data_IF_862995609712
#
_entry.id   IF_862995609712
#
_cell.length_a   1.000
_cell.length_b   1.000
_cell.length_c   1.000
_cell.angle_alpha   90.00
_cell.angle_beta   90.00
_cell.angle_gamma   90.00
#
_symmetry.space_group_name_H-M   'P 1'
#
loop_
_entity.id
_entity.type
_entity.pdbx_description
1 polymer ?
#
# COMPACT_ATOMS: atom_id res chain seq x y z
N UNK A 1 -21.51 16.64 0.32
CA UNK A 1 -20.89 15.34 -0.24
C UNK A 1 -19.91 15.37 -1.31
N UNK A 2 -18.86 15.00 -0.54
CA UNK A 2 -17.49 15.31 -1.00
C UNK A 2 -17.22 14.40 -2.03
N UNK A 3 -16.90 14.27 -3.34
CA UNK A 3 -16.71 13.49 -4.12
C UNK A 3 -14.90 13.72 -4.42
N UNK A 4 -13.78 13.59 -3.73
CA UNK A 4 -12.67 13.60 -4.37
C UNK A 4 -12.00 12.10 -4.80
N UNK A 5 -11.45 12.86 -6.34
CA UNK A 5 -11.06 11.89 -7.65
C UNK A 5 -9.48 11.22 -7.72
N UNK A 6 -9.11 10.66 -7.40
CA UNK A 6 -7.79 9.78 -7.35
C UNK A 6 -7.72 9.65 -8.82
N UNK A 7 -6.36 10.01 -9.24
CA UNK A 7 -5.65 9.18 -10.36
C UNK A 7 -4.52 8.74 -10.45
N UNK A 8 -4.62 7.65 -10.87
CA UNK A 8 -3.57 6.51 -11.02
C UNK A 8 -2.62 6.16 -12.50
N UNK A 9 -1.43 5.91 -12.89
CA UNK A 9 -1.48 5.78 -14.36
C UNK A 9 0.17 4.77 -13.78
N UNK A 10 -0.10 3.61 -14.95
CA UNK A 10 0.48 2.52 -14.56
C UNK A 10 1.51 2.68 -16.25
N UNK A 11 2.96 2.44 -16.36
CA UNK A 11 3.59 2.33 -17.11
C UNK A 11 3.99 0.47 -17.87
N UNK A 12 3.35 0.17 -18.83
CA UNK A 12 3.62 -1.24 -19.22
C UNK A 12 4.90 -1.31 -20.21
N UNK A 13 6.05 -1.62 -20.07
CA UNK A 13 7.34 -2.74 -21.42
C UNK A 13 6.69 -3.87 -21.45
N UNK A 14 6.23 -4.10 -22.70
CA UNK A 14 5.94 -5.64 -23.33
C UNK A 14 7.46 -5.87 -24.19
N UNK A 15 8.39 -7.04 -23.98
CA UNK A 15 9.06 -7.66 -25.30
C UNK A 15 8.65 -9.24 -25.30
N UNK A 16 8.58 -9.65 -26.90
CA UNK A 16 8.27 -10.55 -27.43
C UNK A 16 9.28 -11.38 -27.92
N UNK A 17 9.13 -12.67 -28.30
CA UNK A 17 9.37 -14.07 -28.65
C UNK A 17 10.82 -14.15 -30.41
N UNK A 18 11.49 -15.37 -30.05
CA UNK A 18 11.63 -16.25 -30.89
C UNK A 18 12.31 -17.29 -30.27
N UNK A 19 12.16 -18.57 -30.85
CA UNK A 19 11.83 -19.35 -32.20
C UNK A 19 12.05 -21.21 -31.99
N UNK A 20 11.28 -21.72 -32.50
CA UNK A 20 10.56 -22.69 -32.94
C UNK A 20 12.40 -23.70 -33.79
N UNK A 21 12.30 -24.69 -33.22
CA UNK A 21 13.13 -26.14 -34.29
C UNK A 21 12.43 -26.91 -33.71
N UNK A 22 12.13 -27.97 -34.39
CA UNK A 22 12.01 -29.72 -34.15
C UNK A 22 12.94 -30.55 -35.07
N UNK A 23 13.15 -31.43 -34.18
CA UNK A 23 14.27 -32.54 -34.73
C UNK A 23 13.21 -33.23 -34.53
N UNK A 24 12.99 -34.64 -35.04
CA UNK A 24 12.17 -35.88 -34.86
C UNK A 24 13.42 -37.04 -35.09
N UNK A 25 13.67 -37.26 -33.68
CA UNK A 25 13.93 -38.70 -33.70
C UNK A 25 13.29 -39.73 -32.76
N UNK A 26 13.07 -40.95 -33.72
CA UNK A 26 12.20 -41.90 -33.01
C UNK A 26 13.02 -42.50 -31.87
N UNK A 27 12.70 -42.72 -30.46
CA UNK A 27 13.23 -43.46 -29.74
C UNK A 27 12.06 -44.57 -29.14
N UNK A 28 12.52 -45.40 -28.46
CA UNK A 28 11.70 -46.83 -28.10
C UNK A 28 10.80 -46.14 -27.23
N UNK A 29 9.38 -46.70 -26.73
CA UNK A 29 8.32 -46.28 -25.68
C UNK A 29 9.06 -46.96 -24.37
N UNK A 30 9.46 -46.02 -23.34
CA UNK A 30 9.24 -47.33 -22.49
C UNK A 30 7.95 -47.05 -22.19
N UNK A 31 7.25 -48.10 -21.36
CA UNK A 31 5.87 -48.12 -20.73
C UNK A 31 5.99 -46.83 -19.52
N UNK A 32 5.51 -45.45 -20.18
CA UNK A 32 4.76 -44.77 -19.52
C UNK A 32 4.32 -44.94 -18.28
N UNK A 33 4.67 -45.19 -17.05
CA UNK A 33 3.92 -45.58 -16.34
C UNK A 33 3.90 -43.34 -16.48
N UNK A 34 2.51 -43.27 -16.40
CA UNK A 34 1.70 -42.05 -16.36
C UNK A 34 2.54 -41.18 -14.96
N UNK A 35 3.21 -40.54 -15.29
CA UNK A 35 3.84 -40.13 -14.10
C UNK A 35 2.80 -38.68 -13.40
N UNK A 36 1.71 -39.47 -12.74
CA UNK A 36 0.59 -38.66 -11.96
C UNK A 36 1.59 -37.39 -11.15
N UNK A 37 0.32 -36.66 -11.05
CA UNK A 37 0.86 -34.90 -10.20
C UNK A 37 1.13 -35.73 -8.51
N UNK A 38 2.27 -35.69 -7.96
CA UNK A 38 2.48 -36.01 -6.60
C UNK A 38 1.89 -35.97 -5.47
N UNK A 39 0.36 -34.84 -5.89
CA UNK A 39 -0.58 -34.92 -4.76
C UNK A 39 -2.02 -35.27 -5.21
N UNK A 40 -2.13 -35.88 -7.10
CA UNK A 40 -3.59 -36.63 -7.46
C UNK A 40 -4.18 -37.52 -6.75
N UNK A 41 -5.25 -37.45 -6.00
CA UNK A 41 -6.02 -38.15 -5.37
C UNK A 41 -5.47 -38.48 -4.19
N UNK A 42 -4.71 -37.84 -3.28
CA UNK A 42 -3.63 -37.66 -2.26
C UNK A 42 -4.71 -36.97 -1.00
N UNK A 43 -4.25 -36.81 0.00
CA UNK A 43 -5.18 -36.31 1.32
C UNK A 43 -3.55 -35.46 1.67
N UNK A 44 -3.36 -33.99 1.38
CA UNK A 44 -1.88 -33.48 1.66
C UNK A 44 -2.38 -33.27 3.11
N UNK A 45 -1.07 -33.37 4.13
CA UNK A 45 -0.84 -33.19 5.19
C UNK A 45 0.00 -31.88 5.45
N UNK A 46 -0.44 -30.64 5.82
CA UNK A 46 -0.22 -29.26 5.86
C UNK A 46 0.58 -28.86 7.24
N UNK A 47 1.49 -29.30 7.33
CA UNK A 47 1.88 -28.26 8.94
C UNK A 47 1.67 -26.51 8.72
N UNK A 48 0.99 -26.19 9.48
CA UNK A 48 1.11 -24.54 9.67
C UNK A 48 1.67 -24.25 10.56
N UNK A 49 2.79 -22.64 10.20
CA UNK A 49 3.56 -22.42 11.55
C UNK A 49 2.77 -21.40 11.28
N UNK A 50 1.95 -20.63 12.43
CA UNK A 50 1.24 -19.46 12.02
C UNK A 50 0.33 -19.47 13.80
N UNK A 51 0.03 -18.23 13.85
CA UNK A 51 -0.92 -18.05 14.74
C UNK A 51 -2.46 -18.95 14.33
N UNK A 52 -3.39 -18.92 15.39
CA UNK A 52 -4.50 -20.11 15.57
C UNK A 52 -5.83 -19.52 14.19
N UNK A 53 -5.75 -17.50 13.76
CA UNK A 53 -6.12 -17.24 12.67
C UNK A 53 -5.58 -17.55 11.21
N UNK A 54 -4.11 -17.66 11.19
CA UNK A 54 -3.34 -18.01 10.20
C UNK A 54 -3.79 -19.46 9.78
N UNK A 55 -4.07 -20.27 10.83
CA UNK A 55 -4.03 -21.63 10.38
C UNK A 55 -5.61 -21.47 10.07
N UNK A 56 -6.11 -21.16 10.30
CA UNK A 56 -7.86 -21.13 9.94
C UNK A 56 -8.10 -20.46 8.73
N UNK A 57 -7.40 -19.19 8.29
CA UNK A 57 -7.36 -18.79 7.12
C UNK A 57 -6.19 -19.99 6.11
N UNK A 58 -5.33 -20.59 6.29
CA UNK A 58 -4.60 -21.12 5.74
C UNK A 58 -5.34 -22.22 5.11
N UNK A 59 -6.36 -23.17 6.34
CA UNK A 59 -7.13 -24.53 6.05
C UNK A 59 -8.76 -23.73 4.64
N UNK A 60 -9.05 -22.75 4.95
CA UNK A 60 -10.12 -21.98 4.31
C UNK A 60 -9.60 -21.74 3.06
N UNK A 61 -8.23 -21.17 2.93
CA UNK A 61 -7.91 -21.19 1.62
C UNK A 61 -7.31 -22.50 0.92
N UNK A 62 -7.16 -23.52 1.34
CA UNK A 62 -6.68 -24.73 0.66
C UNK A 62 -8.27 -25.71 0.65
N UNK A 63 -9.31 -25.22 1.27
CA UNK A 63 -10.50 -25.95 0.71
C UNK A 63 -10.75 -25.15 -0.79
N UNK A 64 -10.95 -24.41 -1.29
CA UNK A 64 -11.00 -23.96 -2.47
C UNK A 64 -10.06 -24.83 -3.64
N UNK A 65 -9.24 -25.23 -3.60
CA UNK A 65 -8.46 -26.19 -4.24
C UNK A 65 -9.21 -27.73 -4.06
N UNK A 66 -9.60 -28.19 -3.00
CA UNK A 66 -10.22 -29.74 -2.83
C UNK A 66 -11.85 -29.51 -3.60
N UNK A 67 -12.45 -27.94 -3.80
CA UNK A 67 -13.52 -27.97 -4.42
C UNK A 67 -12.76 -27.87 -6.23
N UNK A 68 -12.11 -27.35 -6.37
CA UNK A 68 -11.91 -26.90 -7.78
C UNK A 68 -10.54 -27.48 -8.40
N UNK A 69 -9.84 -28.40 -7.63
CA UNK A 69 -8.77 -29.08 -8.44
C UNK A 69 -9.16 -29.18 -9.87
N UNK A 70 -10.14 -30.55 -9.99
CA UNK A 70 -10.74 -31.07 -10.98
C UNK A 70 -10.66 -30.62 -11.84
N UNK A 71 -11.53 -29.03 -11.94
CA UNK A 71 -11.35 -28.23 -13.00
C UNK A 71 -10.42 -27.26 -13.22
N UNK A 72 -9.45 -27.37 -12.42
CA UNK A 72 -7.84 -26.67 -12.87
C UNK A 72 -6.48 -26.94 -12.85
N UNK A 73 -6.12 -27.76 -12.03
CA UNK A 73 -5.28 -28.90 -12.20
C UNK A 73 -5.74 -30.23 -12.66
N UNK A 74 -6.57 -30.49 -12.90
CA UNK A 74 -6.92 -31.60 -13.58
C UNK A 74 -6.87 -33.28 -12.94
N UNK A 75 -7.24 -32.86 -11.38
CA UNK A 75 -7.28 -34.10 -10.61
C UNK A 75 -7.91 -33.59 -9.41
N UNK A 76 -8.17 -34.51 -8.68
CA UNK A 76 -8.85 -34.38 -7.21
C UNK A 76 -8.04 -33.97 -6.38
N UNK A 77 -7.65 -33.49 -5.06
CA UNK A 77 -6.99 -33.20 -3.90
C UNK A 77 -7.53 -33.34 -2.78
N UNK A 78 -7.47 -33.55 -1.65
CA UNK A 78 -7.40 -33.14 -0.28
C UNK A 78 -6.78 -32.45 0.42
N UNK A 79 -6.75 -31.32 1.41
CA UNK A 79 -5.80 -31.15 2.59
C UNK A 79 -6.39 -31.23 3.82
N UNK A 80 -5.49 -31.49 4.34
CA UNK A 80 -5.74 -31.80 5.86
C UNK A 80 -4.34 -31.04 6.63
N UNK A 81 -5.20 -29.94 7.31
CA UNK A 81 -4.21 -28.97 8.04
C UNK A 81 -3.92 -29.75 9.37
N UNK A 82 -2.85 -30.02 9.73
CA UNK A 82 -2.63 -30.47 10.99
C UNK A 82 -3.13 -29.96 12.10
N UNK A 83 -3.08 -30.36 13.62
CA UNK A 83 -3.26 -29.43 14.94
C UNK A 83 -1.88 -29.02 15.42
N UNK A 84 -1.27 -28.16 15.85
CA UNK A 84 -0.15 -27.74 16.54
C UNK A 84 0.26 -28.82 17.54
N UNK A 85 1.50 -29.46 17.29
CA UNK A 85 2.36 -30.38 17.51
C UNK A 85 2.14 -31.69 17.19
N UNK A 86 1.00 -32.13 16.23
CA UNK A 86 0.47 -33.07 15.97
C UNK A 86 1.69 -33.53 14.92
N UNK A 87 2.15 -34.97 14.78
CA UNK A 87 3.03 -35.93 13.92
C UNK A 87 2.38 -36.39 12.44
N UNK A 88 2.59 -36.46 11.22
CA UNK A 88 1.42 -37.05 10.35
C UNK A 88 1.70 -38.51 10.55
N UNK A 89 1.21 -39.36 9.62
CA UNK A 89 1.85 -40.71 9.41
C UNK A 89 2.85 -40.92 8.33
N UNK A 90 4.12 -40.62 9.09
CA UNK A 90 5.15 -40.47 8.56
C UNK A 90 5.99 -39.18 9.29
N UNK A 91 7.58 -39.22 9.17
CA UNK A 91 8.41 -39.04 9.97
C UNK A 91 7.94 -37.14 9.70
N UNK A 92 7.54 -36.56 8.26
CA UNK A 92 7.17 -34.59 8.30
C UNK A 92 5.99 -35.10 7.06
N UNK A 93 5.69 -34.07 7.31
CA UNK A 93 4.28 -33.33 6.51
C UNK A 93 4.77 -33.68 5.20
N UNK A 94 3.38 -33.08 4.26
CA UNK A 94 3.82 -33.37 2.74
C UNK A 94 4.06 -31.74 2.35
N UNK A 95 3.63 -30.79 3.12
CA UNK A 95 3.75 -29.39 3.11
C UNK A 95 3.96 -29.03 4.38
N UNK A 96 4.93 -27.94 4.71
CA UNK A 96 5.11 -26.92 5.37
C UNK A 96 4.64 -25.79 5.16
N UNK A 97 3.62 -24.93 5.94
CA UNK A 97 3.28 -23.38 5.31
C UNK A 97 3.86 -22.77 6.64
N UNK A 98 4.39 -21.53 6.19
CA UNK A 98 5.03 -20.70 7.48
C UNK A 98 4.72 -19.41 6.90
N UNK A 99 4.09 -18.63 8.19
CA UNK A 99 3.54 -17.10 8.14
C UNK A 99 4.98 -16.41 8.58
N UNK A 100 5.18 -15.42 7.82
CA UNK A 100 6.66 -15.16 7.90
C UNK A 100 6.60 -13.55 8.05
N UNK A 101 7.03 -12.17 8.40
CA UNK A 101 6.95 -10.95 8.15
C UNK A 101 7.19 -10.50 7.06
N UNK A 102 8.52 -11.47 6.17
CA UNK A 102 8.66 -10.93 4.56
C UNK A 102 9.11 -11.76 3.72
N UNK A 103 8.93 -11.74 2.72
CA UNK A 103 9.18 -13.52 1.89
C UNK A 103 10.16 -13.13 1.20
N UNK A 104 11.68 -13.33 1.04
CA UNK A 104 12.38 -12.82 0.65
C UNK A 104 13.35 -13.74 -0.13
N UNK A 105 12.29 -15.07 -0.04
CA UNK A 105 13.47 -16.21 -1.31
C UNK A 105 12.65 -16.95 -2.01
N UNK A 106 12.39 -15.54 -3.39
CA UNK A 106 11.03 -16.34 -4.11
C UNK A 106 11.54 -15.92 -5.63
N UNK A 107 12.64 -16.42 -6.06
CA UNK A 107 13.02 -16.17 -7.17
C UNK A 107 13.29 -14.98 -7.21
N UNK A 108 13.32 -14.35 -8.82
CA UNK A 108 14.06 -12.90 -8.91
C UNK A 108 13.05 -11.70 -8.50
N UNK A 109 11.77 -11.67 -7.70
CA UNK A 109 10.78 -11.44 -7.36
C UNK A 109 11.40 -10.62 -6.27
N UNK A 110 11.08 -9.24 -5.94
CA UNK A 110 11.40 -8.16 -4.65
C UNK A 110 9.73 -8.68 -4.47
N UNK A 111 9.41 -8.24 -2.65
CA UNK A 111 7.93 -7.95 -1.83
C UNK A 111 7.08 -8.76 -2.44
N UNK A 112 7.45 -10.51 -2.45
CA UNK A 112 6.14 -11.32 -2.90
C UNK A 112 5.51 -11.35 -1.40
N UNK A 113 4.20 -11.73 -1.83
CA UNK A 113 3.06 -11.78 -0.74
C UNK A 113 3.45 -13.07 -0.26
N UNK A 114 3.47 -14.27 -1.28
CA UNK A 114 3.74 -15.30 -0.80
C UNK A 114 4.58 -16.58 -1.32
N UNK A 115 4.83 -17.85 -1.64
CA UNK A 115 5.96 -18.51 -2.14
C UNK A 115 5.55 -20.16 -2.05
N UNK A 116 5.62 -20.52 -3.04
CA UNK A 116 5.42 -21.57 -2.70
C UNK A 116 6.28 -22.82 -4.47
N UNK A 117 7.34 -24.18 -4.15
CA UNK A 117 7.58 -24.02 -5.28
C UNK A 117 6.33 -25.09 -6.42
N UNK A 118 6.52 -24.29 -7.35
CA UNK A 118 6.17 -25.79 -8.11
C UNK A 118 5.96 -26.77 -8.77
N UNK A 119 5.26 -27.50 -8.39
CA UNK A 119 5.20 -29.37 -8.36
C UNK A 119 4.65 -29.90 -9.53
N UNK A 120 5.55 -30.79 -10.35
CA UNK A 120 4.57 -31.51 -11.49
C UNK A 120 5.10 -33.18 -11.50
N UNK A 121 4.69 -33.71 -12.38
CA UNK A 121 5.10 -35.23 -11.92
C UNK A 121 6.38 -34.98 -12.38
N UNK A 122 7.64 -34.56 -12.79
CA UNK A 122 8.62 -34.77 -12.98
C UNK A 122 9.77 -34.27 -11.93
N UNK A 123 8.75 -33.68 -11.20
CA UNK A 123 9.54 -33.04 -9.79
C UNK A 123 9.95 -34.07 -8.89
N UNK A 124 10.53 -34.81 -8.14
CA UNK A 124 10.58 -34.98 -7.25
C UNK A 124 10.50 -34.01 -5.93
N UNK A 125 9.28 -34.43 -4.96
CA UNK A 125 9.24 -33.74 -4.18
C UNK A 125 10.01 -34.03 -2.78
N UNK A 126 11.25 -33.39 -2.45
CA UNK A 126 11.63 -33.01 -1.66
C UNK A 126 10.70 -32.54 -0.37
N UNK A 127 9.85 -33.61 0.26
CA UNK A 127 8.90 -33.38 1.41
C UNK A 127 9.80 -33.08 2.74
N UNK A 128 8.99 -32.32 3.49
CA UNK A 128 8.12 -31.12 3.27
C UNK A 128 8.39 -29.91 2.37
N UNK A 129 7.20 -29.91 0.85
CA UNK A 129 7.34 -28.57 0.38
C UNK A 129 7.33 -27.09 1.49
N UNK A 130 7.85 -26.49 0.92
CA UNK A 130 7.96 -25.26 1.52
C UNK A 130 7.14 -24.08 1.37
N UNK A 131 6.05 -23.56 1.87
CA UNK A 131 5.83 -22.36 1.18
C UNK A 131 5.56 -21.37 2.64
N UNK A 132 5.63 -20.10 2.21
CA UNK A 132 6.03 -18.80 3.09
C UNK A 132 5.24 -18.06 2.44
N UNK A 133 4.04 -17.60 3.43
CA UNK A 133 2.87 -16.46 3.12
C UNK A 133 3.02 -15.35 4.26
N UNK A 134 3.19 -14.39 3.64
CA UNK A 134 3.35 -12.98 4.82
C UNK A 134 2.43 -12.98 5.42
N UNK A 135 2.17 -12.47 6.55
CA UNK A 135 1.74 -12.09 7.91
C UNK A 135 1.27 -10.86 7.59
N UNK A 136 0.47 -10.13 8.76
CA UNK A 136 -0.30 -9.10 9.00
C UNK A 136 -0.75 -8.26 7.27
N UNK A 137 -1.63 -9.16 6.83
CA UNK A 137 -2.85 -9.22 5.92
C UNK A 137 -3.79 -9.08 6.51
N UNK A 138 -4.90 -9.00 5.79
CA UNK A 138 -6.43 -8.75 5.93
C UNK A 138 -6.69 -10.32 5.85
N UNK A 139 -8.14 -10.56 6.47
CA UNK A 139 -8.17 -12.19 6.03
C UNK A 139 -8.62 -12.26 4.59
N UNK A 140 -9.34 -11.78 4.03
CA UNK A 140 -9.69 -12.40 2.17
C UNK A 140 -7.82 -11.93 1.92
N UNK A 141 -6.94 -11.22 2.13
CA UNK A 141 -5.99 -11.40 1.34
C UNK A 141 -5.18 -12.03 1.57
N UNK A 142 -4.92 -12.92 3.29
CA UNK A 142 -4.60 -14.04 3.38
C UNK A 142 -5.02 -15.31 2.56
N UNK A 143 -6.32 -15.36 2.63
CA UNK A 143 -6.79 -16.39 1.96
C UNK A 143 -6.69 -16.90 0.45
N UNK A 144 -6.13 -14.88 -0.18
CA UNK A 144 -6.19 -15.34 -1.45
C UNK A 144 -4.64 -15.76 -1.76
N UNK A 145 -4.09 -15.62 -0.85
CA UNK A 145 -2.01 -15.55 -0.93
C UNK A 145 -2.21 -17.19 -0.75
N UNK A 146 -2.68 -17.79 0.70
CA UNK A 146 -2.84 -18.84 0.33
C UNK A 146 -3.53 -20.25 -1.06
N UNK A 147 -4.53 -19.23 -1.51
CA UNK A 147 -5.13 -19.85 -2.24
C UNK A 147 -4.11 -20.24 -4.21
N UNK A 148 -3.19 -18.65 -3.72
CA UNK A 148 -2.44 -18.72 -5.62
C UNK A 148 -1.39 -19.80 -5.04
N UNK A 149 -0.63 -20.03 -3.68
CA UNK A 149 0.23 -20.62 -3.55
C UNK A 149 0.33 -21.97 -3.34
N UNK A 150 -1.24 -22.33 -3.12
CA UNK A 150 -1.74 -24.01 -3.08
C UNK A 150 -1.95 -24.24 -4.75
N UNK A 151 -1.94 -23.22 -5.38
CA UNK A 151 -2.24 -23.25 -6.80
C UNK A 151 -0.63 -23.46 -7.38
N UNK A 152 0.63 -23.35 -7.06
CA UNK A 152 1.95 -23.51 -7.72
C UNK A 152 1.64 -24.82 -7.12
N UNK A 153 1.35 -25.09 -5.83
CA UNK A 153 1.86 -26.92 -5.22
C UNK A 153 1.14 -27.98 -6.18
N UNK A 154 -0.02 -27.20 -6.69
CA UNK A 154 -0.67 -28.01 -7.98
C UNK A 154 -0.08 -28.21 -9.22
N UNK A 155 0.49 -27.77 -9.84
CA UNK A 155 1.28 -27.34 -10.98
C UNK A 155 0.94 -26.03 -11.93
N UNK A 156 0.43 -24.89 -11.09
CA UNK A 156 -0.51 -24.15 -12.08
C UNK A 156 0.69 -22.72 -12.19
N UNK A 157 0.70 -22.08 -12.88
CA UNK A 157 1.63 -20.91 -13.33
C UNK A 157 0.46 -20.14 -13.43
N UNK A 158 1.06 -18.64 -13.45
CA UNK A 158 0.48 -17.40 -13.24
C UNK A 158 -0.46 -17.16 -14.18
N UNK A 159 0.12 -18.20 -15.50
CA UNK A 159 -1.05 -17.59 -16.86
C UNK A 159 -2.83 -18.74 -16.63
N UNK A 160 -2.07 -19.69 -15.88
CA UNK A 160 -3.67 -20.67 -15.87
C UNK A 160 -4.56 -20.36 -15.73
N UNK A 161 -5.78 -20.95 -15.80
CA UNK A 161 -6.86 -20.30 -14.80
C UNK A 161 -7.25 -20.86 -13.53
N UNK A 162 -7.71 -20.48 -12.85
CA UNK A 162 -8.84 -18.93 -12.67
C UNK A 162 -7.96 -18.00 -12.49
N UNK A 163 -7.76 -17.27 -13.40
CA UNK A 163 -7.25 -15.80 -13.25
C UNK A 163 -7.41 -14.79 -11.77
N UNK A 164 -8.53 -15.15 -11.37
CA UNK A 164 -8.67 -14.39 -9.79
C UNK A 164 -7.74 -14.93 -8.88
N UNK A 165 -7.55 -15.88 -8.46
CA UNK A 165 -6.37 -16.24 -7.99
C UNK A 165 -4.94 -16.13 -8.47
N UNK A 166 -4.84 -16.87 -9.33
CA UNK A 166 -3.47 -17.44 -9.96
C UNK A 166 -2.39 -15.99 -10.99
N UNK A 167 -3.29 -15.01 -11.26
CA UNK A 167 -2.53 -14.05 -11.96
C UNK A 167 -1.52 -13.48 -11.02
N UNK A 168 -0.23 -13.24 -11.50
CA UNK A 168 0.86 -12.81 -10.50
C UNK A 168 0.70 -11.29 -10.02
N UNK A 169 0.00 -10.15 -10.46
CA UNK A 169 -0.15 -9.46 -9.85
C UNK A 169 -1.06 -8.91 -9.21
N UNK A 170 -1.31 -8.55 -7.41
CA UNK A 170 -2.85 -8.73 -6.95
C UNK A 170 -2.56 -7.50 -5.86
N UNK A 171 -3.71 -6.39 -5.80
CA UNK A 171 -3.91 -5.35 -4.67
C UNK A 171 -4.37 -6.13 -3.53
N UNK A 172 -3.44 -6.25 -2.48
CA UNK A 172 -4.03 -6.96 -1.09
C UNK A 172 -4.28 -6.07 -0.24
N UNK A 173 -4.98 -5.91 0.93
CA UNK A 173 -5.01 -5.41 1.84
C UNK A 173 -4.49 -5.94 3.41
N UNK A 174 -4.00 -5.02 4.00
CA UNK A 174 -3.19 -5.02 5.41
C UNK A 174 -4.34 -5.38 6.52
N UNK A 175 -3.77 -5.76 7.67
CA UNK A 175 -4.50 -5.73 9.07
C UNK A 175 -5.13 -3.75 8.86
N UNK A 176 -5.78 -3.79 9.88
CA UNK A 176 -6.33 -2.28 10.15
C UNK A 176 -5.17 -1.66 10.64
N UNK A 177 -4.66 -0.47 10.38
CA UNK A 177 -3.73 0.56 10.60
C UNK A 177 -3.92 1.64 11.56
N UNK A 178 -3.42 2.46 11.81
CA UNK A 178 -3.97 3.93 12.32
C UNK A 178 -3.95 4.27 11.25
N UNK A 179 -5.42 5.51 11.10
CA UNK A 179 -5.74 6.69 10.31
C UNK A 179 -4.50 7.56 10.46
N UNK A 180 -4.43 8.51 9.63
CA UNK A 180 -3.61 9.80 9.47
C UNK A 180 -3.80 10.68 9.58
N UNK A 181 -5.03 10.39 10.06
CA UNK A 181 -5.98 11.81 11.35
C UNK A 181 -5.75 11.09 12.75
N UNK A 182 -5.19 10.20 13.06
CA UNK A 182 -5.31 9.57 14.35
C UNK A 182 -3.84 9.72 14.51
N UNK A 183 -2.79 9.97 13.93
CA UNK A 183 -1.08 10.23 13.91
C UNK A 183 -0.64 11.64 14.50
N UNK A 184 0.31 11.45 15.26
CA UNK A 184 0.92 12.96 16.03
C UNK A 184 1.56 13.37 14.29
N UNK A 185 2.23 12.30 13.57
CA UNK A 185 2.72 12.86 12.48
C UNK A 185 2.37 12.01 10.98
N UNK A 186 1.58 12.62 9.74
CA UNK A 186 0.75 11.50 8.75
C UNK A 186 2.12 11.62 7.98
N UNK A 187 3.47 11.36 7.97
CA UNK A 187 4.00 11.36 7.42
C UNK A 187 5.45 10.27 7.58
N UNK A 188 5.67 9.55 6.27
CA UNK A 188 6.90 8.63 6.68
C UNK A 188 7.90 9.45 7.14
N UNK A 189 8.55 10.38 6.05
CA UNK A 189 9.25 11.49 6.22
C UNK A 189 9.29 12.46 7.67
N UNK A 190 10.61 13.03 7.90
CA UNK A 190 10.11 13.77 8.96
C UNK A 190 10.64 15.22 8.50
N UNK A 191 11.47 14.92 7.23
CA UNK A 191 12.01 16.25 6.81
C UNK A 191 11.54 16.84 5.18
N UNK A 192 10.16 17.28 5.81
CA UNK A 192 9.64 17.53 4.54
C UNK A 192 9.76 18.96 4.03
N UNK A 193 9.33 18.97 2.43
CA UNK A 193 9.68 20.17 1.96
C UNK A 193 8.26 20.89 1.19
N UNK A 194 8.84 22.04 0.77
CA UNK A 194 7.27 23.01 0.55
C UNK A 194 7.79 23.74 -1.05
N UNK A 195 7.20 23.36 -1.89
CA UNK A 195 6.97 24.41 -2.95
C UNK A 195 5.96 25.11 -2.75
N UNK A 196 6.29 26.78 -3.49
CA UNK A 196 5.26 28.02 -3.07
C UNK A 196 5.11 28.56 -4.93
N UNK A 197 3.67 28.50 -5.13
CA UNK A 197 3.48 28.97 -6.55
C UNK A 197 3.15 30.34 -6.66
N UNK A 198 2.92 31.31 -7.36
CA UNK A 198 2.54 32.32 -7.39
C UNK A 198 1.46 32.70 -8.71
N UNK A 199 1.03 31.52 -9.30
CA UNK A 199 0.67 32.13 -10.95
C UNK A 199 -0.70 32.72 -10.87
N UNK A 200 -1.61 32.92 -9.85
CA UNK A 200 -2.50 33.77 -9.72
C UNK A 200 -2.34 34.69 -9.11
N UNK A 201 -1.06 34.79 -8.69
CA UNK A 201 -0.78 36.65 -7.95
C UNK A 201 -0.56 37.82 -9.24
N UNK A 202 -1.02 38.50 -8.54
CA UNK A 202 -0.75 39.85 -9.10
C UNK A 202 0.72 40.19 -9.43
N UNK A 203 1.17 40.74 -10.50
CA UNK A 203 3.00 40.81 -10.35
C UNK A 203 3.51 42.04 -9.49
N UNK A 204 2.67 42.73 -8.76
CA UNK A 204 2.69 43.85 -8.29
C UNK A 204 3.04 43.23 -6.73
N UNK A 205 1.70 42.33 -6.38
CA UNK A 205 1.59 41.86 -4.79
C UNK A 205 2.68 40.51 -4.80
N UNK A 206 3.15 40.05 -5.77
CA UNK A 206 4.35 38.81 -5.93
C UNK A 206 5.25 39.19 -4.54
N UNK A 207 5.68 39.91 -4.16
CA UNK A 207 6.56 40.12 -3.15
C UNK A 207 6.02 40.62 -1.89
N UNK A 208 4.69 40.80 -1.42
CA UNK A 208 4.40 40.70 -0.18
C UNK A 208 4.12 39.38 -0.27
N UNK A 209 3.33 39.22 -1.05
CA UNK A 209 2.65 36.86 -1.06
C UNK A 209 3.95 36.56 -0.84
N UNK A 210 5.28 36.44 -1.36
CA UNK A 210 6.39 35.50 -0.80
C UNK A 210 6.63 35.92 0.28
N UNK A 211 6.68 37.19 1.06
CA UNK A 211 6.72 37.34 2.82
C UNK A 211 6.04 37.00 3.20
N UNK A 212 4.48 37.16 3.19
CA UNK A 212 3.51 36.44 3.96
C UNK A 212 3.76 34.94 3.59
N UNK A 213 3.77 34.00 3.16
CA UNK A 213 3.86 32.41 2.95
C UNK A 213 5.29 32.13 4.00
N UNK A 214 6.75 33.27 3.77
CA UNK A 214 7.81 33.19 4.19
C UNK A 214 7.91 33.24 5.89
N UNK A 215 6.72 33.92 6.03
CA UNK A 215 6.28 34.56 7.43
C UNK A 215 5.60 32.79 8.51
N UNK A 216 4.54 32.55 7.35
CA UNK A 216 4.24 31.40 7.58
C UNK A 216 4.92 30.17 7.96
N UNK A 217 6.11 29.89 6.97
CA UNK A 217 6.68 28.31 7.13
C UNK A 217 7.92 28.94 8.44
N UNK A 218 8.13 30.27 8.70
CA UNK A 218 9.07 30.68 9.66
C UNK A 218 8.68 29.98 11.05
N UNK A 219 7.34 30.77 11.60
CA UNK A 219 6.20 30.36 12.33
C UNK A 219 6.23 28.35 12.65
N UNK A 220 5.88 27.83 11.89
CA UNK A 220 5.98 25.98 11.64
C UNK A 220 7.11 25.62 12.11
N UNK A 221 8.14 26.70 11.42
CA UNK A 221 9.77 26.13 11.80
C UNK A 221 10.48 25.90 13.07
N UNK A 222 9.55 27.44 13.54
CA UNK A 222 9.82 27.51 15.14
C UNK A 222 9.24 26.77 15.90
N UNK A 223 8.39 25.91 15.33
CA UNK A 223 7.55 24.96 16.34
C UNK A 223 6.11 24.93 16.78
N UNK A 224 5.39 26.30 15.82
CA UNK A 224 4.39 27.02 16.36
C UNK A 224 3.94 26.60 17.54
N UNK A 225 4.53 27.07 18.48
CA UNK A 225 4.20 27.49 19.77
C UNK A 225 3.87 26.03 20.63
N UNK A 226 4.59 24.91 20.32
CA UNK A 226 4.58 23.59 20.65
C UNK A 226 3.61 22.94 19.91
N UNK A 227 2.88 23.23 19.31
CA UNK A 227 2.13 22.82 18.79
C UNK A 227 2.10 21.46 16.99
N UNK A 228 3.86 22.00 17.03
CA UNK A 228 4.57 21.12 15.69
C UNK A 228 5.14 20.40 16.53
N UNK A 229 5.39 18.85 16.40
CA UNK A 229 6.49 18.54 17.24
C UNK A 229 8.08 18.70 16.84
N UNK A 230 8.63 18.60 17.63
CA UNK A 230 10.55 18.90 17.36
C UNK A 230 11.12 18.00 16.43
N UNK A 231 10.14 17.12 16.16
CA UNK A 231 10.61 15.79 15.79
C UNK A 231 10.07 16.32 13.88
N UNK A 232 9.73 17.27 13.74
CA UNK A 232 9.41 17.62 11.94
C UNK A 232 9.88 18.80 11.37
N UNK A 233 10.66 18.60 10.47
CA UNK A 233 11.24 19.84 9.64
C UNK A 233 10.78 20.39 8.41
N UNK A 234 10.68 21.46 8.27
CA UNK A 234 9.94 22.00 6.82
C UNK A 234 10.92 22.93 6.37
N UNK A 235 10.87 22.48 4.76
CA UNK A 235 12.23 23.43 3.77
C UNK A 235 11.68 23.77 2.70
N UNK A 236 12.05 24.99 2.58
CA UNK A 236 11.37 25.61 1.16
C UNK A 236 12.02 25.06 -0.02
N UNK A 237 11.39 24.67 -1.17
CA UNK A 237 12.02 23.84 -2.16
C UNK A 237 11.23 24.51 -3.45
N UNK A 238 12.01 24.79 -4.68
CA UNK A 238 12.13 25.73 -5.97
C UNK A 238 11.01 24.55 -6.94
N UNK A 239 11.32 23.29 -6.62
CA UNK A 239 11.06 22.58 -7.55
C UNK A 239 9.21 21.72 -7.07
N UNK A 240 8.02 22.12 -7.27
CA UNK A 240 6.94 21.91 -6.98
C UNK A 240 6.95 20.33 -7.23
N UNK A 241 7.18 19.55 -8.10
CA UNK A 241 7.44 17.92 -8.15
C UNK A 241 8.26 17.34 -7.42
N UNK A 242 9.00 18.27 -6.74
CA UNK A 242 9.96 17.34 -5.21
C UNK A 242 9.55 17.46 -4.12
N UNK A 243 8.35 18.84 -4.19
CA UNK A 243 8.14 19.24 -3.16
C UNK A 243 7.10 17.82 -2.59
N UNK A 244 6.79 17.97 -0.80
CA UNK A 244 6.17 16.82 0.14
C UNK A 244 4.98 18.00 -0.07
N UNK A 245 4.63 19.05 0.40
CA UNK A 245 3.49 19.93 0.32
C UNK A 245 3.83 21.39 -0.83
N UNK A 246 2.96 21.61 -1.03
CA UNK A 246 2.43 22.83 -2.27
C UNK A 246 1.63 23.63 -2.04
N UNK A 247 2.01 25.02 -2.01
CA UNK A 247 1.17 25.65 -1.44
C UNK A 247 0.82 26.47 -3.18
N UNK A 248 -0.37 26.88 -3.71
CA UNK A 248 -0.75 27.57 -4.94
C UNK A 248 -2.21 28.23 -4.67
N UNK A 249 -1.78 29.28 -5.22
CA UNK A 249 -2.87 30.25 -5.31
C UNK A 249 -3.60 30.12 -6.43
N UNK A 250 -5.71 30.08 -6.53
CA UNK A 250 -5.44 29.89 -7.22
C UNK A 250 -7.11 30.63 -7.21
N UNK A 251 -7.96 30.74 -8.21
CA UNK A 251 -9.36 31.60 -8.55
C UNK A 251 -10.33 30.69 -8.21
N UNK A 252 -10.25 28.81 -7.87
CA UNK A 252 -11.36 28.09 -7.89
C UNK A 252 -10.94 26.67 -7.29
N UNK A 253 -11.50 26.10 -6.39
CA UNK A 253 -11.36 24.52 -6.13
C UNK A 253 -12.36 24.27 -5.69
N UNK A 254 -12.43 22.61 -6.09
CA UNK A 254 -13.85 21.69 -5.76
C UNK A 254 -14.39 21.84 -5.03
N UNK A 255 -13.00 21.87 -4.07
CA UNK A 255 -13.35 21.40 -2.39
C UNK A 255 -13.86 22.37 -1.77
N UNK A 256 -14.20 24.03 -2.15
CA UNK A 256 -14.43 25.10 -1.54
C UNK A 256 -14.77 25.81 -2.74
N UNK A 257 -16.49 26.83 -2.34
CA UNK A 257 -16.57 27.53 -3.52
C UNK A 257 -17.00 28.91 -2.82
N UNK A 258 -16.38 29.16 -1.68
CA UNK A 258 -15.96 30.45 -1.15
C UNK A 258 -14.46 30.73 -0.74
N UNK A 259 -14.70 32.19 -0.43
CA UNK A 259 -13.34 32.67 -0.24
C UNK A 259 -12.28 31.91 0.67
N UNK A 260 -11.30 31.57 0.67
CA UNK A 260 -10.41 30.77 1.95
C UNK A 260 -9.58 30.14 1.05
N UNK A 261 -9.22 28.85 2.39
CA UNK A 261 -8.06 27.68 2.09
C UNK A 261 -8.70 26.69 2.29
N UNK A 262 -8.00 25.84 1.55
CA UNK A 262 -8.53 24.30 1.65
C UNK A 262 -7.17 23.46 1.22
N UNK A 263 -7.05 22.12 1.59
CA UNK A 263 -5.83 20.97 1.17
C UNK A 263 -6.54 19.48 0.53
N UNK A 264 -5.30 19.16 -0.79
CA UNK A 264 -6.17 18.28 -0.98
C UNK A 264 -5.19 17.41 -0.70
N UNK A 265 -5.68 15.95 -0.60
CA UNK A 265 -4.18 15.17 0.04
C UNK A 265 -3.97 13.95 -0.41
N UNK A 266 -3.11 13.65 -0.70
CA UNK A 266 -2.67 12.38 -1.28
C UNK A 266 -2.27 10.75 -0.37
N UNK A 267 -2.29 9.95 -0.46
CA UNK A 267 -1.75 9.73 0.30
C UNK A 267 -1.83 7.66 0.31
N UNK A 268 -1.19 6.60 1.28
CA UNK A 268 -1.55 5.30 1.08
C UNK A 268 -2.37 4.79 2.04
N UNK A 269 -3.48 3.93 1.73
CA UNK A 269 -4.49 3.19 2.05
C UNK A 269 -4.16 1.42 1.90
N UNK A 270 -2.86 1.23 2.98
CA UNK A 270 -2.49 -0.76 2.80
C UNK A 270 -3.72 -1.17 3.13
N UNK A 271 -4.74 -1.03 4.17
CA UNK A 271 -6.01 -1.79 4.25
C UNK A 271 -7.05 -1.56 3.88
N UNK A 272 -7.13 -0.94 3.31
CA UNK A 272 -8.35 -0.47 2.34
C UNK A 272 -9.89 0.08 2.88
N UNK A 273 -9.94 0.20 3.95
CA UNK A 273 -10.87 1.33 4.49
C UNK A 273 -11.47 2.59 4.12
N UNK A 274 -10.83 2.98 3.07
CA UNK A 274 -11.02 3.97 2.60
C UNK A 274 -10.32 5.58 3.11
N UNK A 275 -9.81 5.71 4.11
CA UNK A 275 -8.98 6.63 4.81
C UNK A 275 -7.79 6.00 3.96
N UNK A 276 -6.72 7.26 4.82
CA UNK A 276 -5.43 7.67 4.36
C UNK A 276 -4.36 7.38 5.71
N UNK A 277 -3.95 6.78 5.89
CA UNK A 277 -2.88 6.05 7.25
C UNK A 277 -1.59 7.09 6.66
N UNK A 278 -1.03 7.52 5.79
CA UNK A 278 -0.05 8.18 5.63
C UNK A 278 0.12 9.06 4.43
N UNK A 279 0.27 10.43 4.46
CA UNK A 279 0.79 11.16 3.71
C UNK A 279 1.84 10.65 2.64
N UNK A 280 1.71 11.08 1.19
CA UNK A 280 2.49 11.47 0.14
C UNK A 280 2.92 12.49 -0.49
N UNK A 281 1.67 13.53 -0.09
CA UNK A 281 0.90 14.80 -1.11
C UNK A 281 0.34 15.52 -0.42
N UNK A 282 0.73 16.72 0.14
CA UNK A 282 -0.57 17.75 0.24
C UNK A 282 -0.66 18.82 -0.62
N UNK A 283 -1.84 19.43 -0.80
CA UNK A 283 -1.51 20.58 -2.05
C UNK A 283 -2.60 21.43 -1.32
N UNK A 284 -1.96 22.79 -0.91
CA UNK A 284 -2.64 23.51 0.32
C UNK A 284 -3.16 24.93 -0.90
N UNK A 285 -4.14 25.03 -1.38
CA UNK A 285 -5.24 25.76 -2.04
C UNK A 285 -5.68 27.21 -1.49
N UNK A 286 -4.87 28.01 -1.99
CA UNK A 286 -5.40 29.48 -1.82
C UNK A 286 -6.40 30.03 -2.50
N UNK A 287 -7.55 29.92 -2.32
CA UNK A 287 -8.81 30.28 -3.17
C UNK A 287 -9.60 31.71 -2.76
N UNK A 288 -9.19 32.69 -4.01
CA UNK A 288 -9.71 34.06 -3.61
C UNK A 288 -8.93 35.03 -2.47
N UNK A 289 -7.94 34.52 -1.95
CA UNK A 289 -7.20 35.10 -0.45
C UNK A 289 -6.63 35.80 -0.86
N UNK A 290 -6.84 37.07 -0.05
CA UNK A 290 -5.94 38.43 -0.38
C UNK A 290 -4.64 38.22 0.39
N UNK A 291 -3.75 38.80 -0.19
CA UNK A 291 -1.82 38.74 -0.32
C UNK A 291 -1.94 39.02 1.38
N UNK A 292 -2.35 39.66 2.11
CA UNK A 292 -2.04 39.92 3.54
C UNK A 292 -3.01 39.24 4.65
N UNK A 293 -3.83 37.92 3.84
CA UNK A 293 -4.19 36.54 5.08
C UNK A 293 -3.62 35.72 4.36
N UNK A 294 -2.54 35.74 3.48
CA UNK A 294 -2.02 34.59 2.72
C UNK A 294 -1.57 33.33 3.99
N UNK A 295 -0.60 34.64 5.11
CA UNK A 295 0.10 33.91 5.97
C UNK A 295 -0.71 33.16 6.98
N UNK A 296 -1.55 33.70 7.36
CA UNK A 296 -2.55 32.71 8.25
C UNK A 296 -3.23 31.39 7.38
N UNK A 297 -3.69 31.56 6.54
CA UNK A 297 -4.63 30.42 5.57
C UNK A 297 -3.59 29.18 6.15
N UNK A 298 -2.15 30.01 5.22
CA UNK A 298 -1.00 28.83 4.73
C UNK A 298 -0.61 27.91 6.07
N UNK A 299 -0.20 29.09 7.63
CA UNK A 299 -0.13 28.43 8.64
C UNK A 299 -0.69 27.47 8.84
N UNK A 300 -2.21 27.79 9.11
CA UNK A 300 -3.53 27.16 9.46
C UNK A 300 -3.51 25.27 8.95
N UNK A 301 -3.25 25.49 7.27
CA UNK A 301 -2.92 24.25 6.78
C UNK A 301 -1.88 23.56 6.68
N UNK A 302 -0.46 24.08 7.26
CA UNK A 302 0.19 23.49 7.56
C UNK A 302 -0.02 22.70 8.37
N UNK A 303 -0.28 23.34 10.17
CA UNK A 303 -0.64 22.69 10.94
C UNK A 303 -0.78 21.17 10.40
N UNK A 304 -2.74 21.56 9.73
CA UNK A 304 -3.17 19.99 9.59
C UNK A 304 -2.84 19.24 8.72
N UNK A 305 -1.75 19.54 7.70
CA UNK A 305 -1.18 18.89 7.09
C UNK A 305 0.17 18.04 8.00
N UNK A 306 0.80 18.90 9.07
CA UNK A 306 1.82 17.97 10.36
C UNK A 306 0.91 17.22 10.88
N UNK A 307 -0.30 17.27 11.29
CA UNK A 307 -0.72 16.04 11.98
C UNK A 307 -1.04 17.34 13.45
N UNK A 308 -0.95 18.14 13.41
CA UNK A 308 -1.87 18.94 14.46
C UNK A 308 -3.52 18.58 15.25
N UNK A 309 -3.37 18.77 16.17
CA UNK A 309 -5.05 18.51 16.58
C UNK A 309 -5.48 19.95 16.38
N UNK A 310 -6.75 19.88 16.25
CA UNK A 310 -7.37 21.13 16.08
C UNK A 310 -7.41 21.88 17.73
N UNK A 311 -7.54 21.37 18.39
CA UNK A 311 -7.88 21.45 20.09
C UNK A 311 -6.58 22.35 20.34
N UNK A 312 -5.76 21.85 19.61
CA UNK A 312 -3.78 22.41 20.04
C UNK A 312 -3.57 23.31 19.64
N UNK A 313 -4.60 23.84 18.43
CA UNK A 313 -4.09 25.38 17.75
C UNK A 313 -4.15 26.15 18.49
N UNK A 314 -3.14 27.16 18.21
CA UNK A 314 -2.98 28.33 18.53
C UNK A 314 -4.46 29.27 18.47
N UNK A 315 -4.28 30.10 19.47
CA UNK A 315 -6.19 31.14 19.46
C UNK A 315 -5.90 31.81 18.29
N UNK A 316 -5.18 32.76 17.64
CA UNK A 316 -5.07 33.27 16.54
C UNK A 316 -5.69 32.37 15.15
N UNK A 317 -5.60 31.15 15.31
CA UNK A 317 -5.49 30.20 14.25
C UNK A 317 -6.64 29.38 14.32
N UNK A 318 -7.47 29.68 15.35
CA UNK A 318 -8.68 28.85 15.33
C UNK A 318 -10.18 28.99 14.67
N UNK A 319 -10.22 30.72 15.42
CA UNK A 319 -11.45 31.26 15.39
C UNK A 319 -11.41 32.86 15.25
N UNK A 320 -10.55 32.93 13.94
CA UNK A 320 -9.92 34.69 14.07
C UNK A 320 -11.04 34.83 12.86
N UNK A 321 -11.36 36.11 12.51
CA UNK A 321 -12.42 37.32 12.07
C UNK A 321 -11.58 37.54 10.80
N UNK A 322 -12.13 37.94 9.96
CA UNK A 322 -11.61 38.47 8.27
C UNK A 322 -10.52 39.40 8.78
N UNK A 323 -10.27 40.44 10.03
CA UNK A 323 -9.60 41.13 10.33
C UNK A 323 -8.50 40.32 10.55
N UNK A 324 -8.65 39.63 11.60
CA UNK A 324 -7.36 39.31 12.86
C UNK A 324 -6.52 38.25 11.93
N UNK A 325 -7.59 37.84 10.43
CA UNK A 325 -6.30 37.13 9.65
C UNK A 325 -4.96 37.64 8.73
N UNK A 326 -5.26 39.18 9.49
CA UNK A 326 -4.57 39.96 8.55
C UNK A 326 -3.28 40.73 9.09
N UNK A 327 -1.69 40.82 8.47
CA UNK A 327 -0.95 41.10 9.40
C UNK A 327 -0.08 40.15 10.66
N UNK A 328 0.60 40.72 11.32
CA UNK A 328 1.35 39.78 12.37
C UNK A 328 0.25 39.18 13.65
N UNK A 329 -0.89 38.32 12.72
CA UNK A 329 -1.24 37.36 13.99
C UNK A 329 -0.59 36.79 15.33
N UNK A 330 0.76 36.02 14.84
CA UNK A 330 1.59 35.72 15.59
C UNK A 330 2.26 36.89 16.78
N UNK A 331 2.29 38.37 16.53
CA UNK A 331 2.97 38.67 17.86
C UNK A 331 1.39 39.19 18.76
N UNK A 332 0.54 38.50 18.80
CA UNK A 332 -0.52 37.95 19.89
C UNK A 332 -0.53 36.84 20.69
N UNK A 333 0.60 36.46 20.61
CA UNK A 333 0.71 35.00 21.19
C UNK A 333 2.06 35.36 21.96
#
# INVERSE_FOLDING_TARGET
MDRRAVIVTMLLLSIGLAGCSAVSDAVDVPTVTEQRHPFAEETVTVAVSGTDRERALAAAGLTYWEENASRYAGFNVSFRVLDPGETPDGDAPDVRMRFVESVTDCGDANYSAGCAPRLNASTAVDRPAEVSIQRGLADESTRLVVQHEAGHLLGLSHADPPQRVMRHERTLATLPRPNASERAVPWDDRALTVAVLNGTVPADERAAYREEVAYALAYVREGANGTVTETVTVERVSDPAAADIVVRPTDSAACRTDAGSCALIEGTDPDRDGAIETYTRVEILLVDVDTDATSWHVARQLLDALGASRDGFPAPLVDATYEERRGEWQSET
#
